data_IF_810684455717
#
_entry.id   IF_810684455717
#
_cell.length_a   1.000
_cell.length_b   1.000
_cell.length_c   1.000
_cell.angle_alpha   90.00
_cell.angle_beta   90.00
_cell.angle_gamma   90.00
#
_symmetry.space_group_name_H-M   'P 1'
#
loop_
_entity.id
_entity.type
_entity.pdbx_description
1 polymer ?
#
# COMPACT_ATOMS: atom_id res chain seq x y z
N UNK A 1 -15.69 10.40 6.98
CA UNK A 1 -14.29 10.57 5.42
C UNK A 1 -14.05 9.70 4.89
N UNK A 2 -13.11 10.35 3.16
CA UNK A 2 -12.74 9.31 2.15
C UNK A 2 -11.75 9.61 1.97
N UNK A 3 -11.70 7.78 2.19
CA UNK A 3 -10.28 7.02 1.55
C UNK A 3 -10.16 6.95 0.29
N UNK A 4 -9.21 7.88 -0.44
CA UNK A 4 -9.20 7.47 -2.22
C UNK A 4 -7.69 6.75 -2.29
N UNK A 5 -7.61 5.61 -3.13
CA UNK A 5 -6.47 4.76 -3.77
C UNK A 5 -6.23 4.94 -5.03
N UNK A 6 -4.96 5.37 -5.14
CA UNK A 6 -4.40 5.80 -6.76
C UNK A 6 -4.65 4.27 -7.22
N UNK A 7 -5.43 4.18 -8.39
CA UNK A 7 -5.51 2.71 -9.38
C UNK A 7 -4.34 1.85 -9.13
N UNK A 8 -2.96 2.32 -9.40
CA UNK A 8 -1.31 1.80 -9.34
C UNK A 8 -1.14 0.74 -8.32
N UNK A 9 -1.91 1.66 -7.33
CA UNK A 9 -1.68 0.59 -6.31
C UNK A 9 -2.00 -0.85 -5.86
N UNK A 10 -2.96 -1.37 -7.12
CA UNK A 10 -4.05 -2.43 -6.84
C UNK A 10 -4.76 -3.04 -5.99
N UNK A 11 -5.43 -1.90 -5.24
CA UNK A 11 -6.19 -2.33 -3.67
C UNK A 11 -7.41 -1.84 -4.73
N UNK A 12 -8.44 -2.93 -4.65
CA UNK A 12 -10.48 -2.89 -4.62
C UNK A 12 -10.96 -1.80 -3.54
N UNK A 13 -11.87 -1.05 -4.09
CA UNK A 13 -12.68 -0.71 -2.97
C UNK A 13 -13.45 -1.15 -2.10
N UNK A 14 -14.48 -2.87 -2.90
CA UNK A 14 -14.85 -3.90 -2.22
C UNK A 14 -13.86 -4.32 -1.49
N UNK A 15 -13.09 -4.32 -0.88
CA UNK A 15 -11.91 -5.30 0.14
C UNK A 15 -12.31 -4.74 1.41
N UNK A 16 -12.63 -3.65 1.32
CA UNK A 16 -13.18 -3.10 3.16
C UNK A 16 -14.23 -3.09 3.03
N UNK A 17 -14.95 -3.88 4.53
CA UNK A 17 -16.46 -3.77 4.93
C UNK A 17 -16.29 -2.53 6.02
N UNK A 18 -16.17 -0.99 5.48
CA UNK A 18 -16.11 -0.17 6.07
C UNK A 18 -17.01 -0.45 7.24
N UNK A 19 -16.50 0.63 8.53
CA UNK A 19 -17.91 1.49 9.66
C UNK A 19 -18.20 2.41 8.48
N UNK A 20 -19.97 2.94 9.21
CA UNK A 20 -20.21 3.73 8.31
C UNK A 20 -19.77 5.46 8.05
N UNK A 21 -18.57 5.41 9.15
CA UNK A 21 -17.75 6.65 9.07
C UNK A 21 -16.87 6.65 8.01
N UNK A 22 -16.10 5.60 7.27
CA UNK A 22 -15.26 5.57 6.14
C UNK A 22 -16.18 5.12 4.69
N UNK A 23 -15.91 6.05 3.68
CA UNK A 23 -16.22 5.48 2.65
C UNK A 23 -15.05 5.18 1.70
N UNK A 24 -14.97 4.88 0.50
CA UNK A 24 -13.54 4.78 -0.24
C UNK A 24 -13.88 4.60 -1.55
N UNK A 25 -12.91 5.05 -2.58
CA UNK A 25 -12.83 5.06 -4.01
C UNK A 25 -11.47 4.86 -4.59
N UNK A 26 -11.53 4.90 -5.86
CA UNK A 26 -10.74 4.63 -6.51
C UNK A 26 -9.67 5.58 -7.93
N UNK A 27 -8.81 6.39 -7.59
CA UNK A 27 -8.49 6.96 -8.31
C UNK A 27 -8.05 6.77 -9.20
N UNK A 28 -8.69 7.14 -11.05
CA UNK A 28 -8.08 6.40 -11.89
C UNK A 28 -7.34 6.68 -12.28
N UNK A 29 -6.17 6.05 -13.11
CA UNK A 29 -4.87 6.23 -13.63
C UNK A 29 -5.07 5.61 -15.13
N UNK A 30 -4.80 6.43 -16.23
CA UNK A 30 -4.95 6.34 -17.59
C UNK A 30 -3.64 5.95 -18.42
N UNK A 31 -3.77 4.77 -19.50
CA UNK A 31 -2.78 4.71 -20.26
C UNK A 31 -2.72 4.85 -21.80
N UNK A 32 -1.75 5.34 -22.60
CA UNK A 32 -1.32 6.30 -23.78
C UNK A 32 -2.32 7.12 -24.42
N UNK A 33 -2.71 6.91 -25.69
CA UNK A 33 -3.36 8.95 -26.62
C UNK A 33 -5.05 8.89 -25.63
N UNK A 34 -5.32 7.16 -26.04
CA UNK A 34 -7.35 7.48 -25.87
C UNK A 34 -7.68 7.73 -24.45
N UNK A 35 -6.50 7.78 -23.43
CA UNK A 35 -6.56 7.88 -21.78
C UNK A 35 -7.75 6.31 -21.69
N UNK A 36 -7.07 5.36 -22.01
CA UNK A 36 -7.69 4.38 -21.33
C UNK A 36 -7.83 3.85 -19.95
N UNK A 37 -8.40 3.65 -19.02
CA UNK A 37 -7.86 3.24 -17.80
C UNK A 37 -7.27 1.98 -17.46
N UNK A 38 -6.17 2.13 -16.52
CA UNK A 38 -5.06 1.56 -16.09
C UNK A 38 -5.59 -0.35 -15.90
N UNK A 39 -6.59 -0.14 -14.90
CA UNK A 39 -7.59 -1.75 -14.79
C UNK A 39 -7.80 -2.41 -15.78
N UNK A 40 -8.61 -1.59 -16.98
CA UNK A 40 -8.93 -2.29 -18.14
C UNK A 40 -8.47 -2.35 -19.00
N UNK A 41 -6.61 -1.40 -19.09
CA UNK A 41 -5.84 -1.97 -20.44
C UNK A 41 -5.27 -3.30 -19.84
N UNK A 42 -4.96 -3.30 -18.46
CA UNK A 42 -4.10 -4.58 -17.94
C UNK A 42 -4.75 -5.79 -18.30
N UNK A 43 -6.88 -5.61 -18.28
CA UNK A 43 -7.29 -6.98 -18.15
C UNK A 43 -6.90 -7.28 -19.71
N UNK A 44 -7.07 -6.67 -20.39
CA UNK A 44 -6.59 -6.90 -21.85
C UNK A 44 -5.08 -7.03 -22.35
N UNK A 45 -4.39 -6.61 -21.48
CA UNK A 45 -2.35 -6.38 -21.87
C UNK A 45 -2.28 -8.44 -21.83
N UNK A 46 -2.47 -8.38 -23.09
CA UNK A 46 -1.63 -9.90 -23.44
C UNK A 46 -0.04 -10.24 -23.23
N UNK A 47 0.27 -11.40 -22.77
CA UNK A 47 1.85 -11.51 -22.44
C UNK A 47 2.85 -11.18 -23.47
N UNK A 48 3.56 -9.87 -23.91
CA UNK A 48 4.89 -9.92 -24.78
C UNK A 48 5.87 -10.88 -24.50
N UNK A 49 6.26 -10.77 -25.84
CA UNK A 49 7.42 -11.68 -26.12
C UNK A 49 8.84 -10.68 -25.27
N UNK A 50 8.70 -9.85 -25.07
CA UNK A 50 9.70 -8.99 -25.11
C UNK A 50 9.00 -7.71 -24.05
N UNK A 51 9.52 -7.54 -22.94
CA UNK A 51 9.28 -6.71 -22.12
C UNK A 51 8.71 -4.95 -22.81
N UNK A 52 7.49 -4.84 -22.47
CA UNK A 52 7.17 -3.54 -23.34
C UNK A 52 6.60 -2.24 -22.17
N UNK A 53 7.41 -1.13 -22.84
CA UNK A 53 6.79 0.03 -21.88
C UNK A 53 5.23 -0.11 -20.84
N UNK A 54 4.63 1.15 -20.04
CA UNK A 54 3.37 1.38 -20.04
C UNK A 54 3.43 2.85 -20.12
N UNK A 55 3.44 3.40 -20.94
CA UNK A 55 3.10 5.01 -20.52
C UNK A 55 1.69 5.42 -19.87
N UNK A 56 2.01 5.22 -18.40
CA UNK A 56 1.19 6.07 -18.11
C UNK A 56 0.83 7.94 -17.79
N UNK A 57 -0.17 8.34 -18.07
CA UNK A 57 -0.55 9.82 -17.82
C UNK A 57 -0.51 9.99 -16.56
N UNK A 58 0.29 11.10 -16.09
CA UNK A 58 0.05 11.96 -14.96
C UNK A 58 -0.53 12.76 -14.94
N UNK A 59 -1.74 12.95 -13.84
CA UNK A 59 -2.35 14.18 -13.65
C UNK A 59 -1.76 15.73 -13.57
N UNK A 60 -2.22 16.82 -14.41
CA UNK A 60 -2.01 18.33 -13.68
C UNK A 60 -2.46 18.68 -12.62
N UNK A 61 -2.23 19.68 -11.95
CA UNK A 61 -2.55 20.05 -10.76
C UNK A 61 -3.95 20.46 -10.81
N UNK A 62 -4.69 20.99 -12.29
CA UNK A 62 -5.43 21.51 -12.33
C UNK A 62 -6.19 20.29 -12.16
N UNK A 63 -5.98 18.97 -12.93
CA UNK A 63 -6.84 17.89 -13.09
C UNK A 63 -6.88 17.27 -11.79
N UNK A 64 -5.94 17.20 -10.68
CA UNK A 64 -6.16 16.36 -9.47
C UNK A 64 -6.55 17.29 -8.65
N UNK A 65 -6.92 19.37 -8.66
CA UNK A 65 -7.88 19.89 -8.07
C UNK A 65 -9.14 19.69 -8.40
N UNK A 66 -9.60 19.34 -9.81
CA UNK A 66 -11.05 19.61 -10.01
C UNK A 66 -11.10 17.93 -9.46
N UNK A 67 -10.57 16.77 -9.81
CA UNK A 67 -10.85 15.20 -9.34
C UNK A 67 -11.20 15.93 -7.91
N UNK A 68 -10.54 16.33 -6.85
CA UNK A 68 -10.42 15.71 -5.61
C UNK A 68 -12.01 17.05 -4.99
N UNK A 69 -11.97 18.03 -5.87
CA UNK A 69 -13.16 19.15 -5.19
C UNK A 69 -14.34 18.10 -5.64
N UNK A 70 -14.28 17.48 -6.86
CA UNK A 70 -15.53 16.73 -7.61
C UNK A 70 -15.54 15.44 -6.56
N UNK A 71 -14.72 14.78 -6.50
CA UNK A 71 -14.94 13.35 -5.50
C UNK A 71 -15.62 14.07 -4.01
N UNK A 72 -15.08 14.88 -3.52
CA UNK A 72 -15.58 15.64 -1.91
C UNK A 72 -16.71 15.97 -2.39
N UNK A 73 -17.24 16.75 -3.15
CA UNK A 73 -18.44 16.98 -3.14
C UNK A 73 -19.85 15.79 -3.24
N UNK A 74 -19.48 14.96 -4.35
CA UNK A 74 -19.85 13.97 -4.87
C UNK A 74 -20.38 13.26 -3.34
N UNK A 75 -19.09 12.70 -2.65
CA UNK A 75 -19.43 12.40 -1.29
C UNK A 75 -19.61 13.16 -0.16
N UNK A 76 -20.38 14.75 -0.16
CA UNK A 76 -20.39 15.22 0.91
C UNK A 76 -19.32 15.05 1.84
N UNK A 77 -18.21 14.95 1.99
CA UNK A 77 -17.19 14.84 2.72
C UNK A 77 -16.03 16.06 2.34
N UNK A 78 -15.49 16.30 3.87
CA UNK A 78 -14.64 17.58 4.27
C UNK A 78 -13.42 17.32 4.53
N UNK A 79 -13.29 15.71 4.49
CA UNK A 79 -12.40 14.99 5.11
C UNK A 79 -11.62 13.57 4.42
N UNK A 80 -10.30 13.87 3.55
CA UNK A 80 -9.70 12.90 2.62
C UNK A 80 -8.54 12.69 3.04
N UNK A 81 -8.43 11.03 2.77
CA UNK A 81 -6.85 10.35 2.82
C UNK A 81 -6.76 9.91 1.64
N UNK A 82 -5.55 10.00 1.48
CA UNK A 82 -5.37 10.08 -0.51
C UNK A 82 -4.11 9.01 -0.38
N UNK A 83 -4.30 7.23 -0.41
CA UNK A 83 -2.72 6.81 -0.47
C UNK A 83 -2.57 6.57 -1.85
N UNK A 84 -1.30 6.64 -2.54
CA UNK A 84 -0.93 7.30 -4.16
C UNK A 84 0.31 6.58 -4.08
N UNK A 85 0.99 6.06 -5.15
CA UNK A 85 2.88 5.56 -5.50
C UNK A 85 3.11 6.91 -5.67
N UNK A 86 4.25 7.03 -4.83
CA UNK A 86 5.17 8.50 -5.51
C UNK A 86 5.94 8.09 -6.79
N UNK A 87 6.01 6.96 -7.31
CA UNK A 87 5.98 6.99 -9.23
C UNK A 87 5.36 7.85 -9.96
N UNK A 88 4.20 7.86 -9.53
CA UNK A 88 3.13 8.24 -10.59
C UNK A 88 2.91 9.57 -9.97
N UNK A 89 2.12 9.75 -8.45
CA UNK A 89 1.63 11.12 -8.36
C UNK A 89 3.09 11.93 -7.58
N UNK A 90 3.03 13.11 -8.24
CA UNK A 90 4.07 13.49 -7.29
C UNK A 90 3.54 14.39 -6.29
N UNK A 91 4.48 14.10 -4.88
CA UNK A 91 4.09 14.56 -4.05
C UNK A 91 4.10 16.63 -3.68
N UNK A 92 5.04 17.16 -4.16
CA UNK A 92 4.84 18.54 -4.46
C UNK A 92 3.83 18.89 -4.56
N UNK A 93 3.13 18.09 -6.10
CA UNK A 93 2.19 18.66 -6.71
C UNK A 93 1.13 18.46 -5.69
N UNK A 94 0.53 17.38 -5.09
CA UNK A 94 -0.10 17.18 -3.92
C UNK A 94 -0.67 18.22 -3.25
N UNK A 95 0.93 18.56 -2.24
CA UNK A 95 0.66 19.97 -1.41
C UNK A 95 0.28 21.06 -1.74
N UNK A 96 0.41 21.33 -2.87
CA UNK A 96 -0.10 22.68 -3.62
C UNK A 96 -1.72 22.24 -3.91
N UNK A 97 -2.17 21.42 -4.09
CA UNK A 97 -3.56 21.30 -4.31
C UNK A 97 -4.00 21.09 -3.00
N UNK A 98 -3.75 20.42 -2.06
CA UNK A 98 -3.83 20.57 -0.65
C UNK A 98 -4.35 21.99 -0.59
N UNK A 99 -3.59 22.91 -0.60
CA UNK A 99 -3.48 24.37 0.03
C UNK A 99 -4.30 25.18 -1.12
N UNK A 100 -4.88 24.98 -1.91
CA UNK A 100 -5.67 25.42 -3.13
C UNK A 100 -7.18 25.02 -2.57
N UNK A 101 -7.46 23.55 -2.02
CA UNK A 101 -8.88 23.28 -1.64
C UNK A 101 -9.03 23.61 0.02
N UNK A 102 -8.01 24.46 0.81
CA UNK A 102 -8.24 24.69 2.12
C UNK A 102 -8.98 26.18 2.17
N UNK A 103 -9.97 26.38 3.47
CA UNK A 103 -10.14 25.33 4.10
C UNK A 103 -11.23 24.45 3.91
N UNK A 104 -11.46 24.41 3.22
CA UNK A 104 -13.09 23.44 2.40
C UNK A 104 -12.90 22.00 2.57
N UNK A 105 -11.50 21.66 2.50
CA UNK A 105 -11.11 20.26 2.44
C UNK A 105 -9.80 20.02 2.97
N UNK A 106 -10.06 19.16 4.31
CA UNK A 106 -9.08 18.70 4.59
C UNK A 106 -8.38 17.45 4.11
N UNK A 107 -6.95 17.42 3.79
CA UNK A 107 -6.65 16.28 3.19
C UNK A 107 -4.90 15.93 3.69
N UNK A 108 -4.96 14.50 3.72
CA UNK A 108 -3.62 13.45 4.43
C UNK A 108 -3.48 13.18 2.74
N UNK A 109 -2.24 13.22 2.22
CA UNK A 109 -1.31 12.27 1.32
C UNK A 109 -0.27 11.45 2.19
N UNK A 110 -0.56 9.87 1.98
CA UNK A 110 0.26 9.14 2.02
C UNK A 110 1.02 8.14 1.02
N UNK A 111 2.46 8.72 1.05
CA UNK A 111 3.02 7.80 0.18
C UNK A 111 3.08 6.23 0.16
N UNK A 112 3.08 5.78 -0.50
CA UNK A 112 3.38 4.13 -0.47
C UNK A 112 4.21 3.32 -1.23
N UNK A 113 5.34 3.39 -0.23
CA UNK A 113 6.71 3.21 -0.94
C UNK A 113 6.55 1.52 -1.07
N UNK A 114 5.90 0.86 -1.68
CA UNK A 114 6.18 -0.61 -1.78
C UNK A 114 5.99 -1.36 -0.50
N UNK A 115 5.11 -0.83 0.21
CA UNK A 115 4.69 -1.43 1.61
C UNK A 115 3.28 -1.26 1.77
N UNK A 116 2.47 -2.65 0.93
CA UNK A 116 1.27 -2.25 0.92
C UNK A 116 0.33 -3.40 2.31
N UNK A 117 1.43 -4.28 2.92
CA UNK A 117 1.04 -4.76 3.88
C UNK A 117 0.83 -3.29 5.51
N UNK A 118 1.54 -2.54 5.21
CA UNK A 118 1.09 -1.64 6.23
C UNK A 118 0.12 -0.75 6.09
N UNK A 119 -0.30 -0.79 4.70
CA UNK A 119 -1.48 -0.10 4.40
C UNK A 119 -2.32 -0.72 4.83
N UNK A 120 -2.81 -1.87 4.60
CA UNK A 120 -4.25 -2.53 4.93
C UNK A 120 -3.89 -2.77 6.77
N UNK A 121 -2.86 -3.19 7.11
CA UNK A 121 -2.80 -2.79 8.80
C UNK A 121 -3.67 -1.57 9.11
N UNK A 122 -3.23 -0.18 8.36
CA UNK A 122 -3.47 0.88 9.31
C UNK A 122 -5.07 0.82 8.83
N UNK A 123 -5.56 0.05 7.53
CA UNK A 123 -6.99 0.69 7.38
C UNK A 123 -7.73 -0.68 7.96
N UNK A 124 -6.83 -1.35 8.39
CA UNK A 124 -8.00 -2.11 9.19
C UNK A 124 -8.09 -1.84 10.31
N UNK A 125 -6.97 -1.20 11.30
CA UNK A 125 -7.06 -0.45 12.39
C UNK A 125 -7.81 0.57 12.80
N UNK A 126 -7.79 1.42 11.40
CA UNK A 126 -9.01 2.53 11.33
C UNK A 126 -10.60 1.46 11.50
N UNK A 127 -11.00 0.93 10.51
CA UNK A 127 -12.23 0.22 10.42
C UNK A 127 -12.61 -0.34 11.88
N UNK A 128 -11.46 -0.89 13.03
CA UNK A 128 -11.84 -1.27 13.97
C UNK A 128 -11.97 -0.12 15.16
N UNK A 129 -11.59 1.15 14.90
CA UNK A 129 -11.70 2.14 15.67
C UNK A 129 -13.03 3.15 15.54
N UNK A 130 -13.81 2.82 14.34
CA UNK A 130 -14.83 3.08 14.00
C UNK A 130 -14.90 4.57 13.11
N UNK A 131 -13.89 5.59 14.15
CA UNK A 131 -13.63 6.68 13.52
C UNK A 131 -11.98 7.29 14.00
N UNK A 132 -11.57 8.20 12.73
CA UNK A 132 -10.71 8.78 13.11
C UNK A 132 -10.44 10.09 12.62
N UNK A 133 -9.83 11.00 13.03
CA UNK A 133 -9.21 12.48 12.74
C UNK A 133 -7.84 12.10 11.72
N UNK A 134 -7.85 13.15 10.64
CA UNK A 134 -6.62 13.37 10.31
C UNK A 134 -5.11 12.85 11.21
N UNK A 135 -5.29 13.91 11.69
CA UNK A 135 -4.19 14.18 13.16
C UNK A 135 -3.72 12.98 13.85
N UNK A 136 -5.44 11.97 13.90
CA UNK A 136 -4.30 10.25 14.51
C UNK A 136 -3.89 9.32 13.50
N UNK A 137 -4.46 9.72 12.26
CA UNK A 137 -4.13 8.91 10.95
C UNK A 137 -2.44 9.44 10.65
N UNK A 138 -2.11 10.57 11.07
CA UNK A 138 -0.65 11.14 10.91
C UNK A 138 0.02 10.57 11.86
N UNK A 139 -0.32 10.64 13.14
CA UNK A 139 0.66 10.18 14.48
C UNK A 139 0.49 8.96 14.57
N UNK A 140 -0.33 8.00 13.99
CA UNK A 140 -0.20 6.45 14.05
C UNK A 140 0.59 6.14 12.65
N UNK A 141 0.49 6.69 11.75
CA UNK A 141 1.81 6.32 10.69
C UNK A 141 3.30 6.74 10.98
N UNK A 142 3.70 8.12 11.70
CA UNK A 142 4.54 8.34 12.37
C UNK A 142 4.86 7.00 13.17
N UNK A 143 4.65 6.87 13.89
CA UNK A 143 4.94 6.05 15.40
C UNK A 143 4.89 4.14 14.65
N UNK A 144 4.14 4.07 13.71
CA UNK A 144 4.42 2.47 13.32
C UNK A 144 5.60 2.25 12.41
N UNK A 145 5.60 3.40 11.50
CA UNK A 145 6.99 3.09 10.99
C UNK A 145 8.58 2.59 11.80
N UNK A 146 7.98 3.10 13.38
CA UNK A 146 9.87 2.64 13.78
C UNK A 146 10.14 1.19 14.45
N UNK A 147 9.17 0.18 14.10
CA UNK A 147 8.73 -1.05 14.93
C UNK A 147 8.43 -1.86 14.21
N UNK A 148 8.50 -2.02 12.86
CA UNK A 148 7.93 -2.87 11.63
C UNK A 148 9.48 -3.92 10.83
N UNK A 149 9.23 -4.70 10.73
CA UNK A 149 10.36 -5.01 9.52
C UNK A 149 9.41 -5.29 8.44
N UNK A 150 9.71 -5.22 7.06
CA UNK A 150 9.57 -5.40 6.09
C UNK A 150 10.52 -5.97 4.81
N UNK A 151 9.45 -6.79 4.35
CA UNK A 151 10.13 -8.00 3.55
C UNK A 151 9.60 -8.10 1.85
N UNK A 152 10.40 -8.72 1.20
CA UNK A 152 9.59 -9.15 -0.42
C UNK A 152 10.64 -10.08 -1.02
N UNK A 153 9.43 -11.15 -1.09
CA UNK A 153 10.02 -12.61 -1.96
C UNK A 153 9.26 -11.80 -2.96
N UNK A 154 10.52 -12.05 -4.24
CA UNK A 154 10.10 -11.88 -5.83
C UNK A 154 11.50 -12.41 -6.58
N UNK A 155 10.83 -12.64 -7.67
CA UNK A 155 11.80 -12.83 -9.04
C UNK A 155 12.76 -12.29 -9.49
N UNK A 156 12.22 -10.72 -8.92
CA UNK A 156 12.99 -9.53 -9.21
C UNK A 156 12.99 -8.38 -8.80
N UNK A 157 13.44 -7.96 -7.88
CA UNK A 157 13.66 -7.07 -7.26
C UNK A 157 13.70 -5.35 -7.99
N UNK A 158 14.54 -5.65 -8.99
CA UNK A 158 14.59 -4.03 -9.62
C UNK A 158 13.68 -4.00 -10.24
N UNK A 159 12.65 -4.90 -10.85
CA UNK A 159 11.41 -4.77 -11.42
C UNK A 159 10.21 -4.13 -10.99
N UNK A 160 10.18 -4.12 -9.88
CA UNK A 160 9.07 -3.19 -8.54
C UNK A 160 9.42 -2.52 -8.12
N UNK A 161 11.06 -2.12 -7.92
CA UNK A 161 11.41 -1.40 -7.01
C UNK A 161 12.35 -0.13 -7.61
N UNK A 162 12.42 -0.10 -9.10
CA UNK A 162 12.99 0.57 -10.20
C UNK A 162 11.82 1.42 -10.97
N UNK A 163 11.99 2.56 -10.94
CA UNK A 163 10.66 3.35 -11.69
C UNK A 163 10.68 3.14 -12.97
N UNK A 164 12.03 2.83 -13.76
CA UNK A 164 12.28 2.15 -15.07
C UNK A 164 11.22 0.83 -15.68
N UNK A 165 11.11 0.78 -14.71
CA UNK A 165 11.13 -1.22 -14.84
C UNK A 165 9.84 -1.60 -14.37
N UNK A 166 9.47 -0.35 -13.27
CA UNK A 166 7.88 -0.76 -12.26
C UNK A 166 6.67 -0.78 -13.31
N UNK A 167 7.07 0.36 -15.00
CA UNK A 167 6.18 0.91 -15.71
C UNK A 167 6.38 -0.36 -17.37
N UNK A 168 6.34 -2.06 -17.40
CA UNK A 168 5.99 -2.26 -17.89
C UNK A 168 5.40 -3.94 -17.74
N UNK A 169 5.28 -4.18 -18.90
CA UNK A 169 4.78 -5.71 -19.46
C UNK A 169 5.56 -6.54 -19.45
N UNK A 170 5.91 -7.52 -18.67
CA UNK A 170 6.45 -8.54 -18.65
C UNK A 170 6.09 -9.52 -19.26
N UNK A 171 6.71 -10.83 -19.82
CA UNK A 171 6.19 -12.22 -20.22
C UNK A 171 6.33 -12.68 -19.06
N UNK A 172 5.13 -13.60 -18.92
CA UNK A 172 4.52 -14.24 -18.47
C UNK A 172 5.31 -15.45 -18.25
N UNK A 173 6.01 -16.07 -16.70
CA UNK A 173 6.82 -16.92 -17.04
C UNK A 173 6.89 -17.83 -15.38
N UNK A 174 6.15 -19.22 -15.16
CA UNK A 174 6.30 -19.89 -14.14
C UNK A 174 7.85 -19.75 -13.50
N UNK A 175 8.41 -18.95 -12.14
CA UNK A 175 9.61 -18.93 -11.56
C UNK A 175 9.38 -20.16 -10.37
N UNK A 176 10.51 -20.79 -10.87
CA UNK A 176 11.09 -21.81 -9.42
C UNK A 176 11.86 -21.27 -8.25
N UNK A 177 12.81 -20.03 -8.88
CA UNK A 177 13.72 -19.38 -7.93
C UNK A 177 13.37 -17.59 -7.52
N UNK A 178 13.37 -17.67 -6.26
CA UNK A 178 12.85 -16.06 -6.20
C UNK A 178 14.04 -15.64 -5.14
N UNK A 179 13.70 -14.25 -4.90
CA UNK A 179 15.06 -13.67 -4.16
C UNK A 179 14.40 -12.99 -2.84
N UNK A 180 14.19 -13.13 -1.40
CA UNK A 180 14.26 -12.43 0.12
C UNK A 180 15.10 -11.25 -0.01
N UNK A 181 13.98 -10.81 0.02
CA UNK A 181 14.83 -8.83 -0.02
C UNK A 181 14.36 -8.04 1.45
N UNK A 182 14.70 -8.14 2.17
CA UNK A 182 15.00 -6.82 3.16
C UNK A 182 14.48 -5.57 3.05
N UNK A 183 13.27 -4.94 3.52
CA UNK A 183 12.95 -3.28 2.87
C UNK A 183 13.23 -2.85 4.22
N UNK A 184 14.38 -1.61 4.44
CA UNK A 184 14.46 -1.02 5.26
C UNK A 184 14.36 0.34 5.78
N UNK A 185 13.08 0.65 6.18
CA UNK A 185 12.25 1.75 5.98
C UNK A 185 12.61 3.41 5.84
N UNK A 186 14.01 3.33 5.82
CA UNK A 186 14.69 4.68 5.81
C UNK A 186 15.51 4.81 4.52
N UNK A 187 15.64 3.29 3.75
CA UNK A 187 16.23 3.71 2.55
C UNK A 187 16.05 2.92 1.72
N UNK A 188 15.71 3.24 0.03
CA UNK A 188 15.00 2.43 -0.92
C UNK A 188 16.31 2.59 -1.70
N UNK A 189 17.55 2.60 -1.33
CA UNK A 189 18.43 2.84 -2.40
C UNK A 189 20.09 1.38 -1.73
N UNK A 190 19.60 1.00 -0.71
CA UNK A 190 20.71 -0.19 -0.41
C UNK A 190 19.34 -1.41 -0.27
N UNK A 191 18.98 -1.78 -0.65
CA UNK A 191 17.89 -3.17 -0.95
C UNK A 191 18.81 -4.37 -0.93
N UNK A 192 19.40 -5.13 0.14
CA UNK A 192 20.50 -6.52 0.24
C UNK A 192 19.54 -7.63 0.30
N UNK A 193 19.67 -7.95 -1.25
CA UNK A 193 19.07 -9.25 -1.27
C UNK A 193 20.15 -10.45 -0.18
N UNK A 194 18.65 -11.15 0.57
CA UNK A 194 19.38 -11.78 2.37
C UNK A 194 19.29 -13.29 1.35
N UNK A 195 18.36 -14.10 0.93
CA UNK A 195 18.35 -15.48 0.47
C UNK A 195 17.80 -15.41 -0.81
N UNK A 196 18.54 -16.29 -1.39
CA UNK A 196 18.19 -16.99 -3.03
C UNK A 196 17.54 -18.21 -2.82
N UNK A 197 15.61 -18.86 -3.21
CA UNK A 197 15.58 -20.19 -3.15
C UNK A 197 13.76 -20.21 -3.73
N UNK A 198 13.50 -21.70 -3.00
CA UNK A 198 12.41 -21.58 -3.28
C UNK A 198 10.99 -21.01 -2.53
N UNK A 199 10.13 -20.35 -2.85
CA UNK A 199 8.90 -19.96 -1.89
C UNK A 199 9.01 -20.39 0.00
N UNK A 200 8.82 -21.60 -0.11
CA UNK A 200 8.58 -22.40 1.00
C UNK A 200 9.83 -21.87 1.75
N UNK A 201 11.48 -22.52 1.11
CA UNK A 201 12.40 -21.73 1.80
C UNK A 201 12.82 -20.19 2.48
N UNK A 202 12.10 -19.36 1.47
CA UNK A 202 12.17 -18.11 1.78
C UNK A 202 10.86 -17.82 2.87
N UNK A 203 9.60 -18.13 2.50
CA UNK A 203 8.90 -18.30 3.87
C UNK A 203 9.40 -18.42 4.97
N UNK A 204 9.54 -19.58 5.27
CA UNK A 204 9.84 -20.38 6.78
C UNK A 204 11.14 -19.93 7.55
N UNK A 205 12.45 -18.61 6.34
CA UNK A 205 13.06 -18.36 7.13
C UNK A 205 12.47 -16.84 7.60
N UNK A 206 11.26 -16.20 6.97
CA UNK A 206 10.76 -15.51 8.14
C UNK A 206 9.98 -15.55 9.07
N UNK A 207 9.42 -16.69 9.15
CA UNK A 207 8.65 -16.88 10.19
C UNK A 207 10.20 -17.46 11.32
N UNK A 208 10.87 -18.82 10.83
CA UNK A 208 11.44 -18.19 11.84
C UNK A 208 12.33 -17.40 12.54
N UNK A 209 12.67 -16.18 11.86
CA UNK A 209 13.17 -14.46 12.22
C UNK A 209 11.96 -14.17 12.83
N UNK A 210 10.49 -14.34 13.09
CA UNK A 210 9.68 -13.61 13.60
C UNK A 210 9.90 -13.32 15.27
N UNK A 211 9.69 -12.47 15.58
CA UNK A 211 9.48 -12.42 17.49
C UNK A 211 8.27 -13.16 17.51
N UNK A 212 8.17 -13.69 19.28
CA UNK A 212 7.19 -14.08 19.68
C UNK A 212 5.96 -13.15 19.73
N UNK A 213 5.68 -11.91 19.86
CA UNK A 213 4.50 -11.19 19.38
C UNK A 213 4.66 -10.11 17.98
N UNK A 214 5.28 -10.70 16.83
CA UNK A 214 4.77 -9.90 15.95
C UNK A 214 3.88 -10.89 15.12
N UNK A 215 3.02 -9.83 14.21
CA UNK A 215 2.08 -10.33 13.50
C UNK A 215 2.37 -9.87 12.31
N UNK A 216 2.01 -10.58 11.59
CA UNK A 216 2.54 -11.46 9.89
C UNK A 216 1.75 -10.70 9.33
N UNK A 217 1.57 -10.11 8.72
CA UNK A 217 0.67 -9.08 7.91
C UNK A 217 1.03 -9.47 6.20
N UNK A 218 0.90 -10.39 5.24
CA UNK A 218 1.20 -10.81 4.09
C UNK A 218 0.28 -9.81 2.72
N UNK A 219 0.82 -9.32 1.40
CA UNK A 219 0.38 -9.14 0.82
C UNK A 219 0.87 -9.38 -0.51
N UNK A 220 0.35 -10.28 -1.49
CA UNK A 220 0.68 -11.13 -2.48
C UNK A 220 0.12 -10.83 -3.49
N UNK A 221 1.23 -10.78 -5.05
CA UNK A 221 0.58 -10.50 -6.48
C UNK A 221 0.76 -11.72 -7.33
N UNK A 222 0.30 -12.56 -7.83
CA UNK A 222 0.36 -13.69 -9.18
C UNK A 222 1.00 -14.59 -8.43
N UNK A 223 0.68 -15.09 -7.45
CA UNK A 223 1.64 -16.50 -6.62
C UNK A 223 0.15 -17.16 -6.27
N UNK A 224 0.37 -18.14 -5.54
CA UNK A 224 -0.11 -19.20 -5.44
C UNK A 224 0.12 -20.31 -4.35
N UNK A 225 0.77 -19.53 -2.88
CA UNK A 225 1.19 -20.55 -1.72
C UNK A 225 0.01 -20.27 -0.13
N UNK A 226 0.27 -21.25 -0.09
CA UNK A 226 -0.31 -21.00 1.18
C UNK A 226 0.52 -20.44 2.33
N UNK A 227 0.55 -19.31 3.08
CA UNK A 227 1.90 -18.82 4.20
C UNK A 227 1.14 -19.14 5.20
N UNK A 228 1.21 -20.55 5.45
CA UNK A 228 1.02 -20.81 7.40
C UNK A 228 1.83 -19.90 8.01
N UNK A 229 1.14 -19.45 9.32
CA UNK A 229 1.71 -18.48 10.51
C UNK A 229 1.52 -17.21 9.82
N UNK A 230 0.94 -17.09 8.66
CA UNK A 230 0.38 -15.58 8.28
C UNK A 230 -1.22 -14.96 9.48
N UNK A 231 -0.92 -14.02 9.77
CA UNK A 231 -2.02 -13.31 10.84
C UNK A 231 -3.46 -12.83 9.66
N UNK A 232 -2.56 -11.72 8.28
CA UNK A 232 -3.57 -11.11 7.75
C UNK A 232 -2.78 -11.56 6.05
N UNK A 233 -3.45 -12.32 5.49
CA UNK A 233 -3.24 -11.96 4.22
C UNK A 233 -3.74 -11.99 2.85
N UNK A 234 -4.02 -11.28 2.17
CA UNK A 234 -3.96 -10.44 0.65
C UNK A 234 -3.93 -10.49 -0.53
N UNK A 235 -4.48 -11.31 -0.94
CA UNK A 235 -4.31 -11.43 -2.56
C UNK A 235 -4.38 -10.08 -3.07
N UNK A 236 -3.38 -9.55 -4.11
CA UNK A 236 -4.05 -8.32 -5.09
C UNK A 236 -4.72 -8.98 -6.25
N UNK A 237 -6.77 -8.63 -6.30
CA UNK A 237 -7.20 -8.53 -7.51
C UNK A 237 -7.33 -8.44 -8.74
N UNK A 238 -6.36 -7.73 -8.72
CA UNK A 238 -6.31 -6.54 -10.10
C UNK A 238 -4.50 -7.04 -10.27
N UNK A 239 -4.22 -7.26 -11.88
CA UNK A 239 -2.96 -7.14 -12.23
C UNK A 239 -2.66 -5.36 -12.13
N UNK A 240 -1.61 -5.79 -11.31
CA UNK A 240 -0.48 -4.28 -11.80
C UNK A 240 0.46 -3.77 -12.22
N UNK A 241 1.25 -2.96 -12.45
CA UNK A 241 2.65 -2.69 -13.07
C UNK A 241 3.04 -3.36 -11.51
N UNK A 242 4.60 -3.59 -12.29
CA UNK A 242 4.78 -4.12 -13.49
C UNK A 242 3.96 -5.93 -13.26
N UNK A 243 3.42 -5.65 -14.80
CA UNK A 243 2.58 -6.98 -14.80
C UNK A 243 3.10 -8.29 -14.96
N UNK A 244 2.81 -9.45 -14.50
CA UNK A 244 3.95 -10.58 -14.58
C UNK A 244 4.76 -10.55 -13.46
N UNK A 245 5.14 -9.88 -13.16
CA UNK A 245 6.19 -10.10 -11.85
C UNK A 245 5.38 -10.56 -10.74
N UNK A 246 5.30 -11.48 -10.16
CA UNK A 246 5.03 -12.14 -9.14
C UNK A 246 5.86 -11.82 -7.68
N UNK A 247 5.08 -11.31 -6.35
CA UNK A 247 5.92 -11.26 -5.43
C UNK A 247 4.60 -11.23 -4.03
N UNK A 248 5.56 -11.13 -3.31
CA UNK A 248 5.20 -11.27 -1.63
C UNK A 248 5.53 -10.39 -1.05
N UNK A 249 4.87 -9.00 0.11
CA UNK A 249 5.27 -8.13 0.16
C UNK A 249 4.71 -9.04 1.82
N UNK A 250 5.70 -8.68 3.10
CA UNK A 250 5.33 -9.02 4.22
C UNK A 250 5.79 -8.21 4.82
N UNK A 251 4.97 -7.43 5.80
CA UNK A 251 5.66 -6.72 7.71
C UNK A 251 5.53 -7.93 8.42
N UNK A 252 6.21 -7.75 9.60
CA UNK A 252 6.12 -8.32 10.41
C UNK A 252 5.95 -6.70 11.45
N UNK A 253 5.21 -6.88 12.36
CA UNK A 253 4.71 -5.70 13.35
C UNK A 253 4.15 -6.51 14.51
N UNK A 254 5.07 -5.53 15.98
CA UNK A 254 4.62 -5.99 16.71
C UNK A 254 3.19 -5.32 17.01
N UNK A 255 2.39 -6.06 18.08
CA UNK A 255 0.74 -5.55 18.22
C UNK A 255 0.47 -4.27 18.51
N UNK A 256 0.47 -3.38 17.85
CA UNK A 256 0.17 -2.07 18.62
C UNK A 256 -1.10 -1.92 19.46
N UNK A 257 -1.80 -2.44 19.29
CA UNK A 257 -3.38 -2.90 19.94
C UNK A 257 -2.77 -2.78 21.28
N UNK A 258 -2.06 -3.96 21.88
CA UNK A 258 -1.56 -4.48 23.11
C UNK A 258 -1.00 -3.43 24.32
N UNK A 259 0.29 -2.68 23.56
CA UNK A 259 0.25 -1.57 24.10
C UNK A 259 -0.59 -0.05 24.39
N UNK A 260 -1.89 -0.39 23.56
CA UNK A 260 -2.43 1.11 23.47
C UNK A 260 -3.16 0.88 25.18
N UNK A 261 -3.72 -0.81 24.88
CA UNK A 261 -4.68 -0.97 26.54
C UNK A 261 -3.86 -1.17 27.87
N UNK A 262 -2.29 -1.49 27.78
CA UNK A 262 -1.50 -1.49 28.61
C UNK A 262 -1.44 0.26 29.11
N UNK A 263 -1.22 1.38 27.87
CA UNK A 263 -0.85 2.52 28.47
C UNK A 263 -2.20 3.09 28.72
N UNK A 264 -3.72 3.01 28.49
CA UNK A 264 -4.51 3.25 28.71
C UNK A 264 -5.12 3.03 29.94
N UNK A 265 -4.11 1.54 30.59
CA UNK A 265 -4.63 0.79 31.78
C UNK A 265 -3.95 1.70 32.79
N UNK A 266 -2.34 1.92 32.31
CA UNK A 266 -1.06 2.51 33.38
C UNK A 266 -2.42 4.06 33.95
N UNK A 267 -2.69 4.67 32.78
CA UNK A 267 -3.25 6.03 33.21
C UNK A 267 -4.35 6.46 34.23
N UNK A 268 -5.40 4.86 33.95
CA UNK A 268 -6.52 5.06 34.78
C UNK A 268 -5.96 4.51 35.95
N UNK A 269 -4.76 3.54 36.22
CA UNK A 269 -4.82 3.46 37.75
C UNK A 269 -3.85 4.55 38.41
N UNK A 270 -3.04 5.59 37.23
CA UNK A 270 -2.59 6.66 38.05
C UNK A 270 -3.34 7.75 38.41
N UNK A 271 -4.39 7.74 37.91
CA UNK A 271 -5.60 8.66 38.50
C UNK A 271 -6.50 8.28 39.47
N UNK A 272 -6.25 6.73 39.85
CA UNK A 272 -7.61 6.30 41.04
C UNK A 272 -6.51 5.95 42.35
N UNK A 273 -5.20 6.59 42.37
CA UNK A 273 -4.56 6.59 43.34
C UNK A 273 -4.08 8.00 44.16
N UNK A 274 -5.17 9.01 43.19
CA UNK A 274 -4.82 10.45 43.49
C UNK A 274 -6.65 10.66 44.30
#
# INVERSE_FOLDING_TARGET
MLIIFDECLGIEESRFNWSQAFRSTVKPSFVGKDRQRLTDFLHHANSPLIAKSVNLHSYSIQEDVTYFHQIASEHDVRQLVYFYDPHYSITENLYRVRNWLLPEIEMLFIPVKANLPEIFFLLESLNQKGSATIKEISSHIQRGILEQSSWLITTNRKKLLTKEKKNKLYRQKEAKDYQLVRIDGNSSTQLKVQQKGSLEQLWNLIVDNKRENDHVYVVENGLSFQYVGADTMVTLDRHMLPLHIPFVQIMLSKNLYENQIVEKNKETMEMTHV
#
